data_IF_843570109369
#
_entry.id   IF_843570109369
#
_cell.length_a   1.000
_cell.length_b   1.000
_cell.length_c   1.000
_cell.angle_alpha   90.00
_cell.angle_beta   90.00
_cell.angle_gamma   90.00
#
_symmetry.space_group_name_H-M   'P 1'
#
loop_
_entity.id
_entity.type
_entity.pdbx_description
1 polymer ?
#
# COMPACT_ATOMS: atom_id res chain seq x y z
N UNK A 1 -4.41 3.42 -22.14
CA UNK A 1 -3.90 2.12 -21.62
C UNK A 1 -3.61 2.47 -19.80
N UNK A 2 -4.14 0.72 -19.65
CA UNK A 2 -4.34 0.86 -18.00
C UNK A 2 -2.69 0.36 -17.04
N UNK A 3 -2.30 0.75 -16.18
CA UNK A 3 -0.94 0.49 -15.48
C UNK A 3 -1.16 0.34 -14.53
N UNK A 4 -0.76 -0.60 -13.24
CA UNK A 4 -0.95 -0.33 -11.69
C UNK A 4 0.90 -0.56 -11.38
N UNK A 5 0.30 0.34 -10.01
CA UNK A 5 2.04 0.25 -8.94
C UNK A 5 1.34 -0.27 -7.75
N UNK A 6 2.55 -1.24 -7.85
CA UNK A 6 2.22 -1.97 -6.31
C UNK A 6 3.58 -2.13 -6.00
N UNK A 7 3.62 -2.98 -4.66
CA UNK A 7 5.04 -2.95 -3.91
C UNK A 7 5.21 -4.44 -4.14
N UNK A 8 6.61 -4.81 -3.98
CA UNK A 8 7.45 -6.02 -3.93
C UNK A 8 6.92 -6.57 -2.55
N UNK A 9 7.24 -6.25 -1.28
CA UNK A 9 8.00 -6.73 -0.24
C UNK A 9 6.46 -6.65 1.14
N UNK A 10 7.24 -5.60 2.10
CA UNK A 10 5.87 -5.69 3.07
C UNK A 10 5.99 -4.48 3.38
N UNK A 11 5.20 -3.50 2.28
CA UNK A 11 4.32 -1.86 2.28
C UNK A 11 6.31 -1.22 2.50
N UNK A 12 5.63 0.17 1.98
CA UNK A 12 6.34 1.24 2.23
C UNK A 12 7.86 1.28 1.19
N UNK A 13 7.68 0.65 0.16
CA UNK A 13 8.71 1.07 -0.85
C UNK A 13 8.94 2.33 -1.13
N UNK A 14 7.38 3.22 -1.05
CA UNK A 14 8.07 4.23 -2.01
C UNK A 14 6.89 4.55 -2.97
N UNK A 15 6.02 3.85 -3.15
CA UNK A 15 4.65 3.62 -3.63
C UNK A 15 4.49 4.80 -4.32
N UNK A 16 4.38 5.82 -3.04
CA UNK A 16 3.57 6.92 -3.38
C UNK A 16 4.59 8.31 -4.25
N UNK A 17 5.52 8.02 -4.28
CA UNK A 17 6.43 9.12 -5.44
C UNK A 17 6.34 8.51 -7.02
N UNK A 18 6.17 7.35 -7.05
CA UNK A 18 5.89 6.69 -8.27
C UNK A 18 4.28 6.71 -8.73
N UNK A 19 3.36 6.74 -7.97
CA UNK A 19 2.10 6.94 -8.29
C UNK A 19 1.92 8.71 -8.68
N UNK A 20 2.27 9.39 -7.65
CA UNK A 20 2.62 10.91 -7.97
C UNK A 20 3.05 11.18 -9.55
N UNK A 21 4.02 10.67 -9.49
CA UNK A 21 5.54 10.97 -11.08
C UNK A 21 3.97 10.09 -12.61
N UNK A 22 3.93 8.95 -11.81
CA UNK A 22 2.82 8.85 -13.57
C UNK A 22 1.37 9.53 -13.06
N UNK A 23 0.79 10.15 -11.99
CA UNK A 23 -0.09 10.89 -12.27
C UNK A 23 -0.20 12.12 -13.37
N UNK A 24 1.13 12.37 -13.09
CA UNK A 24 1.24 13.82 -14.68
C UNK A 24 0.86 13.13 -15.89
N UNK A 25 0.93 11.90 -16.18
CA UNK A 25 0.43 11.55 -17.68
C UNK A 25 -0.69 10.35 -17.74
N UNK A 26 -1.35 10.75 -16.31
CA UNK A 26 -2.83 9.69 -15.80
C UNK A 26 -4.29 10.96 -16.23
N UNK A 27 -5.36 10.22 -16.95
CA UNK A 27 -6.22 11.05 -16.75
C UNK A 27 -7.25 10.48 -15.94
N UNK A 28 -6.80 9.58 -15.42
CA UNK A 28 -8.08 8.95 -13.88
C UNK A 28 -6.68 7.92 -12.85
N UNK A 29 -6.70 8.14 -11.98
CA UNK A 29 -6.33 7.23 -11.01
C UNK A 29 -7.01 6.75 -9.83
N UNK A 30 -7.13 5.32 -9.60
CA UNK A 30 -7.78 4.52 -9.05
C UNK A 30 -6.90 3.49 -7.66
N UNK A 31 -7.75 4.30 -6.25
CA UNK A 31 -7.36 3.47 -5.23
C UNK A 31 -8.50 1.99 -5.36
N UNK A 32 -8.08 0.79 -5.56
CA UNK A 32 -8.40 -0.52 -6.22
C UNK A 32 -8.72 -1.03 -4.95
N UNK A 33 -8.06 -0.71 -3.91
CA UNK A 33 -7.89 -1.79 -2.20
C UNK A 33 -7.58 -1.36 -1.31
N UNK A 34 -7.79 -1.98 0.23
CA UNK A 34 -6.84 -1.73 0.97
C UNK A 34 -8.07 -0.18 1.88
N UNK A 35 -7.41 0.21 2.74
CA UNK A 35 -8.15 1.72 3.24
C UNK A 35 -7.18 2.68 4.01
N UNK A 36 -8.01 3.20 5.12
CA UNK A 36 -7.29 4.29 5.55
C UNK A 36 -5.38 3.55 6.42
N UNK A 37 -5.62 2.44 6.28
CA UNK A 37 -4.34 1.62 7.32
C UNK A 37 -2.89 1.76 6.89
N UNK A 38 -2.66 2.19 5.66
CA UNK A 38 -1.41 2.68 5.48
C UNK A 38 -1.88 3.77 4.48
N UNK A 39 -0.86 5.00 5.01
CA UNK A 39 -0.70 6.17 4.28
C UNK A 39 0.91 5.92 3.27
N UNK A 40 0.76 7.22 2.51
CA UNK A 40 1.73 7.01 1.40
C UNK A 40 1.97 8.43 1.53
N UNK A 41 3.56 8.75 1.43
CA UNK A 41 4.04 10.36 1.68
C UNK A 41 4.56 11.03 -0.04
N UNK A 42 3.70 11.98 0.07
CA UNK A 42 3.51 12.93 -1.07
C UNK A 42 4.33 14.16 -1.16
N UNK A 43 5.89 14.43 -1.75
CA UNK A 43 6.48 15.39 -1.75
C UNK A 43 6.27 16.03 -2.95
N UNK A 44 5.49 17.54 -3.65
CA UNK A 44 5.56 18.38 -4.67
C UNK A 44 5.47 19.71 -4.05
N UNK A 45 5.47 20.71 -5.16
CA UNK A 45 4.77 21.81 -5.37
C UNK A 45 4.33 22.39 -3.69
N UNK A 46 2.91 21.46 -3.69
CA UNK A 46 2.03 22.28 -2.19
C UNK A 46 2.71 22.03 -1.36
N UNK A 47 4.27 21.09 -1.00
CA UNK A 47 4.76 20.76 0.31
C UNK A 47 4.35 19.26 0.59
N UNK A 48 4.67 18.65 1.54
CA UNK A 48 4.36 17.36 1.66
C UNK A 48 3.20 16.86 3.04
N UNK A 49 2.69 15.77 1.73
CA UNK A 49 1.68 15.31 2.18
C UNK A 49 1.95 13.62 2.48
N UNK A 50 0.82 13.55 3.68
CA UNK A 50 0.80 11.49 3.75
C UNK A 50 -0.69 12.02 3.75
N UNK A 51 -1.22 11.06 2.60
CA UNK A 51 -2.67 9.94 2.04
C UNK A 51 -2.61 8.95 2.54
N UNK A 52 -4.10 8.62 3.18
CA UNK A 52 -4.38 7.46 3.40
C UNK A 52 -5.08 6.97 2.27
N UNK A 53 -6.43 7.71 2.30
CA UNK A 53 -7.71 7.28 1.06
C UNK A 53 -7.47 7.88 -0.06
N UNK A 54 -7.17 9.16 -0.07
CA UNK A 54 -6.70 10.08 -1.24
C UNK A 54 -5.97 9.35 -2.47
N UNK A 55 -6.03 9.18 -3.95
CA UNK A 55 -5.18 8.60 -4.69
C UNK A 55 -4.68 9.57 -4.95
N UNK A 56 -2.87 9.66 -5.14
CA UNK A 56 -2.10 10.45 -5.67
C UNK A 56 -2.51 11.71 -7.06
N UNK A 57 -3.25 11.38 -7.43
CA UNK A 57 -4.18 12.01 -8.93
C UNK A 57 -4.80 13.69 -8.04
N UNK A 58 -4.96 13.61 -6.74
CA UNK A 58 -5.42 14.63 -6.16
C UNK A 58 -4.50 16.31 -6.32
N UNK A 59 -3.59 16.01 -6.60
CA UNK A 59 -2.69 17.04 -6.87
C UNK A 59 -3.23 17.59 -8.17
N UNK A 60 -3.50 17.16 -9.46
CA UNK A 60 -3.29 17.16 -10.77
C UNK A 60 -4.94 17.45 -10.82
N UNK A 61 -5.58 19.10 -11.49
CA UNK A 61 -6.12 19.29 -12.08
C UNK A 61 -6.98 18.54 -13.16
N UNK A 62 -6.20 18.00 -14.31
CA UNK A 62 -6.78 17.59 -15.14
C UNK A 62 -7.53 15.66 -14.87
N UNK A 63 -6.70 15.53 -13.50
CA UNK A 63 -6.65 13.86 -12.83
C UNK A 63 -8.02 13.67 -12.35
N UNK A 64 -9.01 12.92 -12.56
CA UNK A 64 -10.19 12.09 -11.66
C UNK A 64 -9.41 11.41 -11.25
N UNK A 65 -9.76 11.27 -9.66
CA UNK A 65 -9.25 10.36 -8.50
C UNK A 65 -10.70 9.87 -8.35
N UNK A 66 -10.50 8.22 -8.17
CA UNK A 66 -11.44 7.16 -8.29
C UNK A 66 -11.13 6.53 -7.05
N UNK A 67 -12.21 6.50 -5.82
CA UNK A 67 -12.37 5.39 -5.22
C UNK A 67 -13.06 4.14 -5.33
N UNK A 68 -12.18 2.95 -5.88
CA UNK A 68 -12.85 1.60 -6.32
C UNK A 68 -13.62 0.89 -5.53
N UNK A 69 -14.14 -0.10 -5.77
CA UNK A 69 -15.74 -0.51 -5.35
C UNK A 69 -14.68 -2.06 -3.97
N UNK A 70 -13.09 -2.09 -4.46
CA UNK A 70 -12.37 -2.82 -3.67
C UNK A 70 -11.64 -2.08 -2.15
N UNK A 71 -12.27 -0.94 -2.53
CA UNK A 71 -11.31 0.37 -1.18
C UNK A 71 -12.80 -0.33 0.42
N UNK A 72 -11.77 -0.02 1.14
CA UNK A 72 -12.62 -0.20 2.79
C UNK A 72 -13.14 1.36 2.84
N UNK A 73 -13.51 1.91 2.58
CA UNK A 73 -13.97 3.37 2.67
C UNK A 73 -14.13 3.69 3.77
N UNK A 74 -13.67 4.47 4.47
CA UNK A 74 -13.84 5.33 5.94
C UNK A 74 -14.30 6.60 4.92
N UNK A 75 -15.79 7.44 5.14
CA UNK A 75 -16.05 8.37 4.89
C UNK A 75 -15.69 9.47 5.48
N UNK A 76 -15.64 9.67 6.79
CA UNK A 76 -15.16 10.92 7.57
C UNK A 76 -13.76 11.14 7.42
N UNK A 77 -12.68 9.60 7.01
CA UNK A 77 -11.33 10.05 6.95
C UNK A 77 -10.95 10.50 5.43
N UNK A 78 -11.80 10.35 4.20
CA UNK A 78 -11.67 10.96 2.93
C UNK A 78 -12.23 12.02 2.70
N UNK A 79 -13.20 12.93 4.02
CA UNK A 79 -13.12 14.32 3.81
C UNK A 79 -12.20 15.35 4.24
N UNK A 80 -11.55 14.52 5.75
CA UNK A 80 -11.15 14.88 6.53
C UNK A 80 -9.48 15.15 5.80
N UNK A 81 -8.97 14.33 4.84
CA UNK A 81 -8.18 14.08 3.85
C UNK A 81 -8.31 15.42 2.68
N UNK A 82 -9.61 15.85 2.01
CA UNK A 82 -9.78 16.17 1.36
C UNK A 82 -9.96 17.61 1.60
N UNK A 83 -10.55 18.28 3.13
CA UNK A 83 -10.15 19.08 3.79
C UNK A 83 -8.92 19.80 3.97
N UNK A 84 -7.92 18.79 4.53
CA UNK A 84 -6.47 18.85 5.03
C UNK A 84 -5.89 19.56 3.56
N UNK A 85 -5.95 18.92 2.46
CA UNK A 85 -5.24 19.01 0.57
C UNK A 85 -6.06 20.67 0.56
N UNK A 86 -7.03 21.02 0.48
CA UNK A 86 -7.55 22.01 0.00
C UNK A 86 -7.43 23.25 0.90
N UNK A 87 -7.23 22.92 2.69
CA UNK A 87 -6.50 24.21 3.02
C UNK A 87 -5.18 24.63 3.15
N UNK A 88 -4.59 23.90 2.59
CA UNK A 88 -3.23 24.38 1.73
C UNK A 88 -3.15 24.70 0.62
N UNK A 89 -4.46 25.14 0.23
CA UNK A 89 -4.45 25.80 -1.38
C UNK A 89 -3.92 24.81 -2.48
N UNK A 90 -4.49 23.53 -2.09
CA UNK A 90 -4.70 22.32 -3.54
C UNK A 90 -6.00 22.79 -3.87
N UNK A 91 -6.03 23.01 -5.06
CA UNK A 91 -7.61 23.12 -5.80
C UNK A 91 -8.62 21.83 -5.72
N UNK A 92 -9.90 21.66 -5.71
CA UNK A 92 -10.58 20.71 -5.29
C UNK A 92 -10.43 19.68 -6.53
N UNK A 93 -10.05 18.54 -5.98
CA UNK A 93 -10.11 17.73 -6.59
C UNK A 93 -11.07 17.15 -7.14
N UNK A 94 -11.19 16.92 -8.40
CA UNK A 94 -12.52 15.65 -9.08
C UNK A 94 -11.70 14.32 -8.62
N UNK A 95 -13.05 13.96 -7.56
CA UNK A 95 -13.12 12.83 -6.84
C UNK A 95 -14.43 11.79 -7.00
N UNK A 96 -14.51 10.33 -7.61
CA UNK A 96 -15.70 9.79 -7.58
C UNK A 96 -15.52 8.85 -6.84
N UNK A 97 -16.99 8.44 -6.34
CA UNK A 97 -16.46 7.31 -5.42
C UNK A 97 -17.71 6.34 -5.79
N UNK A 98 -16.49 4.63 -5.96
CA UNK A 98 -18.24 4.23 -6.30
C UNK A 98 -19.20 3.49 -5.29
N UNK A 99 -20.13 3.20 -6.27
CA UNK A 99 -21.48 2.88 -5.41
C UNK A 99 -21.67 1.92 -4.60
N UNK A 100 -20.73 0.30 -5.38
CA UNK A 100 -20.63 -0.32 -4.67
C UNK A 100 -19.31 -0.54 -3.88
N UNK A 101 -18.41 0.28 -2.99
CA UNK A 101 -17.33 0.32 -2.49
C UNK A 101 -17.97 0.13 -1.22
N UNK A 102 -17.63 -0.51 -0.28
CA UNK A 102 -18.45 -0.95 1.29
C UNK A 102 -17.64 0.01 2.37
N UNK A 103 -18.42 0.74 2.93
CA UNK A 103 -17.96 1.69 4.02
C UNK A 103 -17.27 0.85 5.50
N UNK A 104 -16.13 1.28 5.93
CA UNK A 104 -16.31 1.22 7.18
C UNK A 104 -17.26 2.01 7.70
N UNK A 105 -17.27 0.75 8.66
CA UNK A 105 -18.65 1.28 9.82
C UNK A 105 -17.85 1.56 11.12
N UNK A 106 -18.18 2.25 11.90
CA UNK A 106 -17.85 3.32 13.39
C UNK A 106 -17.49 1.91 14.07
N UNK A 107 -18.49 1.34 13.98
CA UNK A 107 -18.05 -0.24 15.10
C UNK A 107 -16.78 -1.46 14.54
N UNK A 108 -16.24 -0.72 13.32
CA UNK A 108 -15.27 -1.83 13.33
C UNK A 108 -14.32 -0.87 13.54
N UNK A 109 -14.15 0.16 13.46
CA UNK A 109 -12.79 0.78 14.62
C UNK A 109 -12.82 0.26 16.07
N UNK A 110 -13.79 0.15 16.80
CA UNK A 110 -14.18 0.05 17.89
C UNK A 110 -13.73 -1.78 17.84
N UNK A 111 -14.24 -2.52 17.47
CA UNK A 111 -14.14 -3.91 17.13
C UNK A 111 -11.95 -4.09 16.83
N UNK A 112 -11.70 -3.40 16.36
CA UNK A 112 -10.48 -3.37 15.84
C UNK A 112 -9.31 -3.18 17.30
N UNK A 113 -9.89 -1.92 18.02
CA UNK A 113 -9.42 -1.06 19.31
C UNK A 113 -9.34 -2.52 20.22
N UNK A 114 -10.68 -2.91 20.18
CA UNK A 114 -11.01 -4.19 21.65
C UNK A 114 -10.27 -5.52 21.09
N UNK A 115 -10.64 -5.69 19.93
CA UNK A 115 -9.58 -6.84 19.43
C UNK A 115 -8.08 -6.43 20.51
N UNK A 116 -7.21 -5.77 19.57
CA UNK A 116 -5.83 -5.41 20.46
C UNK A 116 -5.71 -5.26 21.96
N UNK A 117 -6.58 -4.84 22.54
CA UNK A 117 -6.88 -4.88 23.96
C UNK A 117 -6.84 -6.28 24.31
N UNK A 118 -7.56 -7.02 23.84
CA UNK A 118 -8.30 -8.45 24.09
C UNK A 118 -6.97 -9.34 23.88
N UNK A 119 -6.19 -8.72 23.45
CA UNK A 119 -4.98 -9.54 23.05
C UNK A 119 -3.88 -9.54 23.75
N UNK A 120 -3.60 -8.38 24.35
CA UNK A 120 -2.79 -7.72 25.52
C UNK A 120 -0.97 -8.60 25.07
N UNK A 121 -0.25 -7.62 24.71
CA UNK A 121 0.84 -8.41 23.89
C UNK A 121 1.30 -9.70 23.24
N UNK A 122 0.28 -10.00 22.84
CA UNK A 122 0.08 -10.86 21.23
C UNK A 122 -0.63 -10.48 20.64
N UNK A 123 -1.01 -9.13 20.16
CA UNK A 123 -1.50 -8.09 19.34
C UNK A 123 -0.51 -8.53 18.08
N UNK A 124 -1.25 -8.49 16.91
CA UNK A 124 -0.75 -7.72 15.79
C UNK A 124 -0.05 -6.84 15.32
N UNK A 125 -0.83 -5.52 15.97
CA UNK A 125 0.25 -4.59 15.86
C UNK A 125 -0.98 -3.86 15.05
N UNK A 126 -2.38 -4.01 14.76
CA UNK A 126 -3.22 -3.52 14.00
C UNK A 126 -3.00 -2.07 14.29
N UNK A 127 -3.21 -1.06 12.98
CA UNK A 127 -3.91 0.06 13.18
C UNK A 127 -4.92 1.13 13.39
N UNK A 128 -5.88 0.43 14.10
CA UNK A 128 -6.41 0.54 14.60
C UNK A 128 -7.72 1.28 13.34
N UNK A 129 -7.50 0.99 12.32
CA UNK A 129 -8.18 1.30 11.40
C UNK A 129 -9.49 0.99 10.92
N UNK A 130 -9.98 -0.38 11.84
CA UNK A 130 -11.25 -1.30 11.37
C UNK A 130 -11.07 -2.27 10.40
N UNK A 131 -9.91 -2.25 9.91
CA UNK A 131 -9.67 -3.02 8.48
C UNK A 131 -9.73 -4.47 8.41
N UNK A 132 -9.11 -5.29 9.81
CA UNK A 132 -9.78 -7.11 9.90
C UNK A 132 -11.25 -7.12 9.82
N UNK A 133 -11.94 -6.01 11.01
CA UNK A 133 -13.57 -6.22 11.05
C UNK A 133 -14.23 -5.93 10.13
N UNK A 134 -13.92 -4.91 9.19
CA UNK A 134 -14.41 -4.69 7.66
C UNK A 134 -14.48 -5.88 6.90
N UNK A 135 -13.43 -6.49 6.56
CA UNK A 135 -13.15 -7.30 5.84
C UNK A 135 -14.18 -8.86 6.06
N UNK A 136 -13.78 -8.80 7.66
CA UNK A 136 -14.86 -9.75 8.09
C UNK A 136 -15.68 -10.24 7.75
N UNK A 137 -16.66 -8.71 8.07
CA UNK A 137 -18.25 -8.60 7.51
C UNK A 137 -18.17 -8.48 5.92
N UNK A 138 -17.13 -7.93 5.04
CA UNK A 138 -17.63 -7.94 3.65
C UNK A 138 -17.71 -9.39 3.08
N UNK A 139 -16.78 -10.67 3.38
CA UNK A 139 -16.97 -11.86 3.30
C UNK A 139 -17.83 -12.35 4.17
N UNK A 140 -18.53 -12.00 5.52
CA UNK A 140 -19.50 -12.57 6.16
C UNK A 140 -21.00 -11.77 5.47
N UNK A 141 -20.88 -11.44 4.43
CA UNK A 141 -22.15 -10.73 3.44
C UNK A 141 -22.77 -9.67 4.67
N UNK A 142 -22.12 -9.10 5.76
CA UNK A 142 -23.31 -8.16 6.42
C UNK A 142 -22.67 -6.95 6.47
N UNK A 143 -21.58 -7.02 5.72
CA UNK A 143 -21.07 -4.83 5.23
C UNK A 143 -21.95 -3.99 4.27
N UNK A 144 -21.61 -3.13 4.76
CA UNK A 144 -22.47 -1.73 3.71
C UNK A 144 -21.87 -1.67 2.65
N UNK A 145 -22.74 -1.55 1.67
CA UNK A 145 -22.22 -0.76 0.47
C UNK A 145 -22.80 0.93 0.72
N UNK A 146 -21.95 1.86 -0.19
CA UNK A 146 -22.24 3.13 -0.22
C UNK A 146 -23.77 3.29 -0.89
N UNK A 147 -24.03 2.31 -1.82
CA UNK A 147 -25.45 2.16 -2.39
C UNK A 147 -26.72 2.19 -1.27
N UNK A 148 -26.31 2.07 -0.65
CA UNK A 148 -27.51 1.79 0.56
C UNK A 148 -27.63 2.37 1.25
N UNK A 149 -26.53 2.99 1.14
CA UNK A 149 -27.19 4.72 1.99
C UNK A 149 -29.01 5.48 1.21
N UNK A 150 -28.94 5.17 -0.04
CA UNK A 150 -29.75 5.80 -0.48
C UNK A 150 -31.02 4.96 -0.54
N UNK A 151 -31.47 3.72 0.19
CA UNK A 151 -32.47 3.19 0.46
C UNK A 151 -32.54 3.19 1.84
N UNK A 152 -33.43 3.92 2.40
CA UNK A 152 -33.30 4.08 3.86
C UNK A 152 -33.77 3.19 4.34
N UNK A 153 -35.25 2.93 4.15
CA UNK A 153 -35.83 1.75 4.63
C UNK A 153 -34.67 0.50 5.11
N UNK A 154 -34.62 0.06 3.92
CA UNK A 154 -34.16 -1.15 3.57
C UNK A 154 -32.54 -1.25 4.50
N UNK A 155 -31.99 0.05 4.14
CA UNK A 155 -30.52 0.37 5.12
C UNK A 155 -31.17 -0.10 6.66
N UNK A 156 -32.06 0.67 7.42
CA UNK A 156 -32.87 0.11 8.80
C UNK A 156 -32.85 -0.71 9.30
N UNK A 157 -33.75 -1.77 8.10
CA UNK A 157 -33.65 -3.16 8.85
C UNK A 157 -32.40 -3.93 8.44
N UNK A 158 -31.54 -3.42 7.70
CA UNK A 158 -30.05 -3.96 7.58
C UNK A 158 -28.74 -4.15 9.21
N UNK A 159 -29.31 -2.67 9.16
CA UNK A 159 -28.62 -2.19 10.48
C UNK A 159 -29.17 -2.79 11.61
N UNK A 160 -30.56 -3.06 12.18
CA UNK A 160 -31.41 -3.77 13.25
C UNK A 160 -30.79 -5.46 12.91
N UNK A 161 -30.71 -5.91 11.71
CA UNK A 161 -30.50 -7.91 12.01
C UNK A 161 -28.95 -7.55 12.13
N UNK A 162 -28.04 -6.57 11.71
CA UNK A 162 -26.19 -6.87 11.49
C UNK A 162 -26.15 -6.67 13.04
N UNK A 163 -26.93 -5.50 13.99
CA UNK A 163 -26.04 -4.91 15.22
C UNK A 163 -26.47 -6.38 16.40
N UNK A 164 -27.66 -6.99 15.82
CA UNK A 164 -27.17 -8.03 17.67
C UNK A 164 -26.63 -8.87 16.92
N UNK A 165 -25.80 -9.13 16.11
CA UNK A 165 -24.25 -9.86 16.03
C UNK A 165 -23.74 -9.41 16.79
N UNK A 166 -23.21 -7.88 16.18
CA UNK A 166 -22.30 -7.27 16.85
C UNK A 166 -22.26 -7.00 18.39
N UNK A 167 -23.67 -7.02 19.25
CA UNK A 167 -24.17 -6.67 20.60
C UNK A 167 -23.68 -7.71 21.13
N UNK A 168 -23.72 -8.98 20.55
CA UNK A 168 -23.29 -10.24 21.08
C UNK A 168 -21.91 -10.39 21.43
N UNK A 169 -20.98 -10.12 20.43
CA UNK A 169 -19.74 -9.87 20.83
C UNK A 169 -19.35 -8.99 21.71
N UNK A 170 -19.81 -7.79 21.75
CA UNK A 170 -19.37 -6.53 22.88
C UNK A 170 -20.25 -7.15 24.32
N UNK A 171 -21.05 -7.72 23.95
CA UNK A 171 -21.41 -8.08 25.53
C UNK A 171 -20.57 -9.60 26.22
N UNK A 172 -20.44 -10.21 25.61
CA UNK A 172 -19.73 -11.50 25.89
C UNK A 172 -18.71 -11.70 25.64
N UNK A 173 -17.90 -10.75 25.10
CA UNK A 173 -16.29 -10.87 24.43
C UNK A 173 -15.70 -10.13 25.12
N UNK A 174 -15.93 -8.90 24.56
CA UNK A 174 -15.28 -7.73 24.85
C UNK A 174 -15.60 -6.32 26.50
N UNK A 175 -16.97 -7.07 26.49
CA UNK A 175 -17.96 -6.68 27.86
C UNK A 175 -17.66 -4.95 27.84
N UNK A 176 -18.40 -4.28 26.41
CA UNK A 176 -18.47 -3.15 26.12
C UNK A 176 -19.73 -2.22 26.06
N UNK A 177 -19.65 -1.52 25.78
CA UNK A 177 -21.51 -1.41 25.43
C UNK A 177 -21.92 -1.49 24.34
N UNK A 178 -23.31 -1.53 24.06
CA UNK A 178 -24.22 -1.86 23.29
C UNK A 178 -24.17 -0.96 22.12
N UNK A 179 -24.01 -1.10 21.28
CA UNK A 179 -24.29 -0.34 19.95
C UNK A 179 -26.38 -0.08 19.53
N UNK A 180 -26.79 0.99 19.17
CA UNK A 180 -27.75 1.03 19.06
C UNK A 180 -28.35 1.03 17.86
N UNK A 181 -29.38 0.97 17.22
CA UNK A 181 -29.91 1.10 15.82
C UNK A 181 -29.89 2.37 15.21
N UNK A 182 -30.81 3.18 16.40
CA UNK A 182 -30.85 4.92 15.29
C UNK A 182 -29.69 5.71 15.68
N UNK A 183 -28.40 5.44 16.67
CA UNK A 183 -26.58 5.87 16.40
C UNK A 183 -26.42 5.57 14.87
N UNK A 184 -26.25 4.31 15.12
CA UNK A 184 -25.72 3.97 13.77
C UNK A 184 -26.47 4.48 12.15
N UNK A 185 -27.75 4.13 12.01
CA UNK A 185 -28.51 4.82 11.45
C UNK A 185 -28.24 6.67 11.15
N UNK A 186 -28.36 7.50 12.31
CA UNK A 186 -28.22 8.76 12.12
C UNK A 186 -26.57 8.83 11.59
N UNK A 187 -25.67 8.43 11.76
CA UNK A 187 -23.92 8.67 11.61
C UNK A 187 -24.27 8.20 9.99
N UNK A 188 -24.88 7.14 9.26
CA UNK A 188 -24.95 6.89 7.60
C UNK A 188 -25.54 7.89 7.51
N UNK A 189 -26.66 8.58 7.48
CA UNK A 189 -27.68 9.60 6.85
C UNK A 189 -26.52 10.90 6.91
N UNK A 190 -25.51 11.06 7.70
CA UNK A 190 -24.22 12.35 7.77
C UNK A 190 -23.35 11.89 6.57
N UNK A 191 -22.94 10.28 6.73
CA UNK A 191 -22.12 10.18 5.63
C UNK A 191 -22.80 10.35 4.29
N UNK A 192 -23.97 9.71 3.99
CA UNK A 192 -24.97 10.04 3.24
C UNK A 192 -24.68 11.33 2.38
N UNK A 193 -25.34 12.57 2.93
CA UNK A 193 -25.13 13.70 2.93
C UNK A 193 -23.73 14.37 2.42
N UNK A 194 -22.22 13.48 3.23
CA UNK A 194 -21.14 14.08 2.76
C UNK A 194 -20.59 13.55 1.52
N UNK A 195 -21.27 12.26 1.17
CA UNK A 195 -20.71 11.57 -0.53
C UNK A 195 -21.24 11.52 -1.21
N UNK A 196 -22.88 11.87 -1.43
CA UNK A 196 -23.94 11.86 -2.42
C UNK A 196 -23.54 12.70 -3.58
N UNK A 197 -22.76 13.38 -3.70
CA UNK A 197 -22.01 14.62 -4.62
C UNK A 197 -20.92 13.36 -5.67
N UNK A 198 -20.42 12.10 -5.43
CA UNK A 198 -19.33 11.92 -5.61
C UNK A 198 -19.36 10.18 -6.10
N UNK A 199 -20.97 9.77 -5.75
CA UNK A 199 -20.73 8.55 -6.24
C UNK A 199 -21.41 8.47 -7.68
N UNK A 200 -21.15 7.29 -7.66
CA UNK A 200 -21.22 6.97 -9.56
C UNK A 200 -20.86 5.46 -9.38
N UNK A 201 -21.06 4.37 -11.03
CA UNK A 201 -20.90 3.35 -10.90
C UNK A 201 -20.08 3.56 -12.10
N UNK A 202 -18.66 2.97 -10.72
CA UNK A 202 -17.15 3.68 -11.36
C UNK A 202 -16.62 2.37 -12.15
N UNK A 203 -17.25 1.18 -12.14
CA UNK A 203 -17.14 0.04 -13.81
C UNK A 203 -17.60 0.89 -14.53
N UNK A 204 -18.90 1.07 -15.10
CA UNK A 204 -19.21 1.75 -15.99
C UNK A 204 -18.33 3.07 -16.71
N UNK A 205 -17.89 4.02 -15.64
CA UNK A 205 -17.22 4.64 -15.82
C UNK A 205 -15.75 4.55 -16.69
N UNK A 206 -15.14 3.93 -16.16
CA UNK A 206 -13.99 2.92 -16.32
C UNK A 206 -14.46 2.73 -17.65
N UNK A 207 -15.18 1.39 -17.98
CA UNK A 207 -14.92 0.84 -19.11
C UNK A 207 -15.53 1.84 -20.12
N UNK A 208 -16.15 3.31 -20.40
CA UNK A 208 -16.04 4.34 -21.21
C UNK A 208 -14.30 4.75 -21.45
N UNK A 209 -13.88 4.97 -20.20
CA UNK A 209 -13.03 5.87 -20.16
C UNK A 209 -11.82 5.10 -21.23
N UNK A 210 -11.76 2.97 -21.31
CA UNK A 210 -10.63 2.63 -21.50
C UNK A 210 -11.02 2.64 -23.35
N UNK A 211 -12.38 2.46 -23.08
CA UNK A 211 -12.95 2.92 -24.63
C UNK A 211 -12.41 4.04 -25.89
N UNK A 212 -12.38 5.08 -24.66
CA UNK A 212 -11.34 6.32 -24.96
C UNK A 212 -10.31 6.41 -25.13
N UNK A 213 -9.82 5.36 -24.70
CA UNK A 213 -8.23 5.54 -24.85
C UNK A 213 -7.58 6.55 -23.42
N UNK A 214 -7.99 6.46 -22.73
CA UNK A 214 -7.77 7.17 -21.26
C UNK A 214 -6.80 6.76 -20.59
N UNK A 215 -5.31 7.23 -19.90
CA UNK A 215 -4.42 6.75 -19.34
C UNK A 215 -4.93 6.07 -17.76
N UNK A 216 -5.11 5.11 -17.48
CA UNK A 216 -5.49 4.91 -16.59
C UNK A 216 -4.36 4.10 -14.93
N UNK A 217 -4.56 5.00 -14.05
CA UNK A 217 -3.38 4.05 -12.97
C UNK A 217 -3.94 3.63 -11.73
N UNK A 218 -3.74 2.25 -11.82
CA UNK A 218 -3.95 1.88 -10.53
C UNK A 218 -3.18 2.06 -9.51
N UNK A 219 -3.57 2.15 -8.45
CA UNK A 219 -2.83 2.42 -7.03
C UNK A 219 -3.07 1.67 -6.29
N UNK A 220 -1.86 1.03 -5.86
CA UNK A 220 -2.19 -0.30 -4.86
C UNK A 220 -1.58 0.38 -3.28
N UNK A 221 -1.99 -0.73 -2.74
CA UNK A 221 -1.49 -0.21 -1.37
C UNK A 221 -0.95 -1.48 -0.41
N UNK A 222 0.48 -0.97 0.50
CA UNK A 222 1.19 -1.89 0.92
C UNK A 222 1.89 -3.31 0.06
N UNK A 223 2.44 -4.58 -0.09
CA UNK A 223 3.38 -5.00 -0.66
C UNK A 223 2.86 -6.18 -0.47
N UNK A 224 2.91 -7.34 -1.64
CA UNK A 224 3.00 -8.64 -2.19
C UNK A 224 2.98 -9.45 -0.80
N UNK A 225 4.11 -9.31 0.33
CA UNK A 225 4.13 -10.05 1.67
C UNK A 225 3.11 -9.60 2.70
N UNK A 226 2.15 -8.45 2.34
CA UNK A 226 1.25 -8.56 3.00
C UNK A 226 0.13 -8.72 2.60
N UNK A 227 -0.55 -9.56 1.45
CA UNK A 227 -1.39 -9.95 0.87
C UNK A 227 -2.07 -11.43 1.66
N UNK A 228 -2.94 -11.45 1.81
CA UNK A 228 -3.40 -12.22 2.62
C UNK A 228 -3.50 -13.93 2.38
N UNK A 229 -3.76 -14.47 1.00
CA UNK A 229 -3.41 -15.32 0.39
C UNK A 229 -1.81 -15.72 -0.25
N UNK A 230 -1.06 -14.99 -0.21
CA UNK A 230 0.78 -14.99 -0.31
C UNK A 230 2.14 -14.24 0.28
N UNK A 231 1.29 -13.75 1.42
CA UNK A 231 1.88 -12.96 2.45
C UNK A 231 2.94 -13.72 3.20
N UNK A 232 2.99 -13.49 4.31
CA UNK A 232 3.76 -13.91 5.64
C UNK A 232 2.66 -14.12 6.30
N UNK A 233 1.36 -14.79 5.90
CA UNK A 233 0.54 -15.38 6.87
C UNK A 233 0.51 -15.75 8.44
N UNK A 234 0.26 -15.09 9.37
CA UNK A 234 -1.52 -14.49 9.49
C UNK A 234 -0.87 -12.79 9.53
N UNK A 235 0.49 -12.37 9.88
CA UNK A 235 1.07 -11.25 10.19
C UNK A 235 0.85 -10.23 8.61
N UNK A 236 -0.54 -9.95 8.07
CA UNK A 236 -0.61 -9.60 6.64
C UNK A 236 -1.99 -8.98 7.06
N UNK A 237 -2.19 -7.90 5.73
CA UNK A 237 -3.39 -6.86 5.67
C UNK A 237 -4.62 -7.92 5.51
N UNK A 238 -5.52 -7.29 5.47
CA UNK A 238 -7.18 -8.22 5.46
C UNK A 238 -7.21 -7.77 3.45
N UNK A 239 -6.78 -6.73 2.65
CA UNK A 239 -7.02 -6.58 1.92
C UNK A 239 -5.89 -7.40 0.50
N UNK A 240 -6.54 -7.99 -1.11
CA UNK A 240 -5.58 -8.22 -1.95
C UNK A 240 -4.27 -7.34 -2.12
N UNK A 241 -3.51 -7.47 -1.93
CA UNK A 241 -2.27 -6.35 -2.14
C UNK A 241 -1.74 -6.67 -3.81
N UNK A 242 -2.21 -7.44 -4.47
CA UNK A 242 -1.66 -7.74 -6.14
C UNK A 242 -2.45 -7.19 -6.83
N UNK A 243 -1.32 -6.58 -8.39
CA UNK A 243 -2.18 -5.94 -8.98
C UNK A 243 -3.57 -6.89 -9.80
N UNK A 244 -3.30 -8.30 -9.73
CA UNK A 244 -4.47 -8.92 -10.25
C UNK A 244 -5.74 -8.48 -9.63
N UNK A 245 -5.92 -8.30 -8.36
CA UNK A 245 -7.06 -7.36 -7.47
C UNK A 245 -7.48 -6.09 -8.00
N UNK A 246 -6.54 -5.52 -9.00
CA UNK A 246 -6.86 -3.79 -9.49
C UNK A 246 -8.13 -4.67 -10.06
N UNK A 247 -8.17 -5.37 -11.10
CA UNK A 247 -9.62 -5.56 -11.88
C UNK A 247 -10.55 -5.65 -11.30
N UNK A 248 -10.47 -6.61 -10.26
CA UNK A 248 -11.47 -6.43 -9.43
C UNK A 248 -11.96 -5.04 -8.85
N UNK A 249 -11.22 -4.97 -7.80
CA UNK A 249 -11.37 -3.31 -7.31
C UNK A 249 -11.50 -2.04 -7.98
N UNK A 250 -11.66 -2.14 -9.01
CA UNK A 250 -11.53 -1.43 -10.34
C UNK A 250 -12.95 -1.30 -11.28
N UNK A 251 -13.31 -2.97 -10.63
CA UNK A 251 -14.26 -3.25 -11.82
C UNK A 251 -13.91 -3.24 -13.23
N UNK A 252 -12.65 -3.63 -13.75
CA UNK A 252 -11.90 -3.87 -15.69
C UNK A 252 -12.11 -5.21 -16.07
N UNK A 253 -11.94 -5.40 -16.90
CA UNK A 253 -11.29 -6.83 -17.46
C UNK A 253 -9.65 -6.81 -16.99
N UNK A 254 -9.41 -7.99 -16.42
CA UNK A 254 -8.13 -8.12 -16.17
C UNK A 254 -6.72 -8.03 -17.60
N UNK A 255 -7.45 -8.32 -18.48
CA UNK A 255 -6.42 -8.18 -19.86
C UNK A 255 -6.62 -6.96 -20.04
N UNK A 256 -6.90 -5.82 -19.73
CA UNK A 256 -6.94 -4.44 -19.56
C UNK A 256 -5.58 -3.87 -18.78
N UNK A 257 -5.37 -4.36 -17.86
CA UNK A 257 -3.59 -4.06 -17.44
C UNK A 257 -2.68 -4.51 -17.84
N UNK A 258 -1.97 -3.65 -18.87
CA UNK A 258 -0.86 -3.53 -19.49
C UNK A 258 0.01 -4.02 -19.26
N UNK A 259 0.55 -2.83 -18.28
CA UNK A 259 1.92 -2.93 -17.64
C UNK A 259 1.43 -2.92 -15.80
N UNK A 260 2.35 -3.46 -15.07
CA UNK A 260 2.72 -3.83 -13.97
C UNK A 260 3.94 -2.94 -13.51
N UNK A 261 4.46 -2.04 -12.48
CA UNK A 261 5.28 -1.76 -12.33
C UNK A 261 4.85 -1.92 -10.76
N UNK A 262 6.14 -2.58 -10.40
CA UNK A 262 6.42 -2.97 -9.02
C UNK A 262 7.74 -2.40 -8.70
N UNK A 263 7.06 -1.56 -7.27
CA UNK A 263 8.25 -1.18 -6.41
C UNK A 263 8.83 -1.67 -5.40
N UNK A 264 9.95 -1.70 -5.92
CA UNK A 264 11.37 -2.42 -5.00
C UNK A 264 12.03 -1.26 -4.25
N UNK A 265 12.44 -1.33 -3.17
CA UNK A 265 13.39 -0.31 -1.79
C UNK A 265 14.60 -1.32 -2.23
N UNK A 266 15.89 -0.16 -2.30
CA UNK A 266 17.03 -0.47 -2.50
C UNK A 266 17.62 -1.34 -1.31
N UNK A 267 16.69 -1.57 -0.48
CA UNK A 267 17.07 -2.03 1.35
C UNK A 267 15.24 -2.42 1.46
N UNK A 268 15.58 -3.42 2.56
CA UNK A 268 14.02 -4.00 2.88
C UNK A 268 13.78 -2.94 4.28
N UNK A 269 12.13 -2.91 4.41
CA UNK A 269 11.87 -2.37 5.44
C UNK A 269 10.65 -3.24 5.95
N UNK A 270 9.93 -3.28 7.10
CA UNK A 270 9.15 -4.07 7.25
C UNK A 270 7.83 -2.85 8.73
N UNK A 271 6.88 -2.64 8.52
CA UNK A 271 5.97 -2.51 9.56
C UNK A 271 5.07 -3.11 10.22
N UNK A 272 5.42 -3.19 11.28
CA UNK A 272 4.78 -4.51 11.89
C UNK A 272 5.38 -5.97 12.59
N UNK A 273 4.49 -6.72 13.18
CA UNK A 273 5.02 -7.96 13.27
C UNK A 273 5.25 -9.26 12.02
N UNK A 274 5.97 -9.89 12.19
CA UNK A 274 6.12 -11.29 10.90
C UNK A 274 7.43 -11.70 11.09
N UNK A 275 7.53 -12.15 9.75
CA UNK A 275 9.13 -13.03 9.13
C UNK A 275 9.79 -11.94 8.54
N UNK A 276 10.92 -11.80 8.79
CA UNK A 276 11.56 -10.79 7.74
C UNK A 276 13.21 -11.44 8.25
N UNK A 277 13.34 -12.40 7.30
CA UNK A 277 14.64 -12.91 7.27
C UNK A 277 16.09 -11.86 7.27
N UNK A 278 15.80 -11.13 6.42
CA UNK A 278 17.18 -10.02 6.26
C UNK A 278 17.47 -9.02 7.24
N UNK A 279 16.19 -9.24 8.06
CA UNK A 279 16.50 -8.24 9.19
C UNK A 279 17.97 -7.86 9.58
N UNK A 280 18.25 -6.57 10.44
CA UNK A 280 19.27 -6.55 10.31
C UNK A 280 19.22 -5.51 12.27
N UNK A 281 19.71 -5.49 13.16
CA UNK A 281 19.80 -4.46 14.14
C UNK A 281 20.95 -3.84 14.42
N UNK A 282 20.81 -3.20 16.27
CA UNK A 282 21.95 -2.40 16.68
C UNK A 282 22.10 -1.30 15.73
N UNK A 283 23.73 -0.79 15.51
CA UNK A 283 23.76 0.48 15.06
C UNK A 283 23.92 0.58 13.38
N UNK A 284 24.00 -0.65 13.10
CA UNK A 284 23.70 -0.66 11.37
C UNK A 284 22.26 -0.61 11.30
N UNK A 285 21.46 -1.10 11.86
CA UNK A 285 20.19 -0.52 11.79
C UNK A 285 19.00 0.72 11.71
N UNK A 286 19.78 1.13 13.13
CA UNK A 286 19.90 2.46 13.83
C UNK A 286 20.26 3.58 12.71
N UNK A 287 21.11 3.57 11.66
CA UNK A 287 22.16 4.28 11.13
C UNK A 287 21.41 4.33 9.79
N UNK A 288 20.57 2.81 9.16
CA UNK A 288 20.37 2.80 7.89
C UNK A 288 18.61 3.59 8.12
N UNK A 289 17.82 3.44 8.87
CA UNK A 289 16.70 4.26 9.79
C UNK A 289 17.13 5.48 9.48
N UNK A 290 18.07 6.25 10.29
CA UNK A 290 18.12 7.60 10.47
C UNK A 290 18.51 7.87 9.05
N UNK A 291 18.74 7.22 8.17
CA UNK A 291 18.96 8.03 6.59
C UNK A 291 17.95 7.70 5.32
N UNK A 292 17.10 6.96 5.91
CA UNK A 292 16.65 6.26 5.29
C UNK A 292 15.62 7.03 4.87
N UNK A 293 14.90 7.13 4.21
CA UNK A 293 13.15 8.03 3.64
C UNK A 293 13.63 9.59 3.72
N UNK A 294 12.25 10.24 4.00
CA UNK A 294 12.76 11.81 4.26
C UNK A 294 12.44 12.27 5.17
N UNK A 295 13.40 12.28 6.30
CA UNK A 295 13.52 12.03 7.55
C UNK A 295 13.52 11.06 8.21
N UNK A 296 13.98 10.06 7.99
CA UNK A 296 14.02 8.38 8.64
C UNK A 296 12.94 7.95 8.34
N UNK A 297 13.01 6.52 8.21
CA UNK A 297 12.22 5.35 8.14
C UNK A 297 11.42 5.54 9.62
N UNK A 298 10.27 6.10 9.61
CA UNK A 298 9.56 6.22 11.19
C UNK A 298 8.36 6.13 10.72
N UNK A 299 7.39 4.40 11.40
CA UNK A 299 5.78 4.79 11.31
C UNK A 299 4.98 6.50 11.17
N UNK A 300 3.66 6.26 10.78
CA UNK A 300 3.01 7.48 11.09
C UNK A 300 2.51 7.59 12.64
N UNK A 301 3.03 6.43 13.61
CA UNK A 301 2.86 6.94 14.73
C UNK A 301 4.30 7.63 15.37
N UNK A 302 5.52 7.48 14.63
CA UNK A 302 6.82 7.78 15.43
C UNK A 302 7.08 6.55 15.60
N UNK A 303 7.23 5.48 15.45
CA UNK A 303 7.63 4.07 15.85
C UNK A 303 8.76 3.82 14.96
N UNK A 304 9.67 3.16 15.07
CA UNK A 304 10.93 2.91 14.44
C UNK A 304 10.74 1.70 13.64
N UNK A 305 10.92 1.97 12.20
CA UNK A 305 10.38 1.14 11.26
C UNK A 305 11.92 -0.26 10.93
N UNK A 306 11.58 -1.48 11.13
CA UNK A 306 11.93 -2.65 10.95
C UNK A 306 13.33 -2.96 9.67
N UNK A 307 14.40 -2.63 9.56
CA UNK A 307 15.05 -2.22 8.78
C UNK A 307 15.87 -3.75 8.38
N UNK A 308 16.28 -3.73 7.24
CA UNK A 308 17.06 -4.87 6.54
C UNK A 308 17.29 -4.54 5.15
N UNK A 309 19.05 -5.31 5.00
CA UNK A 309 19.22 -5.39 3.90
C UNK A 309 18.52 -6.09 2.43
N UNK A 310 18.70 -5.44 1.35
CA UNK A 310 17.72 -5.72 0.54
C UNK A 310 18.07 -7.70 -0.13
N UNK A 311 16.42 -8.00 0.18
CA UNK A 311 15.87 -9.40 -0.27
C UNK A 311 15.60 -9.75 -1.58
N UNK A 312 16.82 -10.57 -2.12
CA UNK A 312 16.69 -10.89 -3.91
C UNK A 312 15.37 -12.22 -3.84
N UNK A 313 15.19 -12.95 -2.30
CA UNK A 313 14.82 -14.01 -2.64
C UNK A 313 13.06 -13.58 -2.50
N UNK A 314 12.72 -12.66 -0.99
CA UNK A 314 11.76 -11.61 -1.18
C UNK A 314 10.99 -10.90 -2.47
N UNK A 315 12.08 -10.41 -2.95
CA UNK A 315 11.31 -9.32 -3.91
C UNK A 315 11.34 -9.97 -5.09
N UNK A 316 12.23 -11.02 -5.78
CA UNK A 316 11.97 -12.15 -6.79
C UNK A 316 10.44 -12.48 -6.25
N UNK A 317 10.12 -13.20 -5.58
CA UNK A 317 8.50 -13.96 -5.07
C UNK A 317 7.56 -12.78 -5.20
N UNK A 318 8.32 -11.62 -4.72
CA UNK A 318 6.51 -10.29 -4.81
C UNK A 318 6.55 -9.83 -5.98
N UNK A 319 7.45 -9.87 -7.08
CA UNK A 319 7.34 -9.75 -8.34
C UNK A 319 6.77 -10.70 -9.45
N UNK A 320 7.28 -11.85 -8.74
CA UNK A 320 6.16 -12.62 -9.57
C UNK A 320 5.04 -12.63 -9.61
N UNK A 321 5.04 -13.22 -8.40
CA UNK A 321 3.49 -12.61 -8.35
C UNK A 321 2.46 -11.71 -8.11
N UNK A 322 2.95 -10.42 -8.23
CA UNK A 322 2.46 -9.44 -9.15
C UNK A 322 2.38 -9.55 -10.19
N UNK A 323 2.65 -10.19 -11.25
CA UNK A 323 3.03 -10.51 -12.85
C UNK A 323 3.40 -9.13 -13.32
N UNK A 324 4.95 -8.92 -12.62
CA UNK A 324 5.40 -7.88 -12.89
C UNK A 324 5.93 -7.22 -14.38
N UNK A 325 5.65 -6.18 -14.91
CA UNK A 325 6.66 -5.60 -16.32
C UNK A 325 7.92 -5.09 -16.08
N UNK A 326 7.63 -4.43 -15.16
CA UNK A 326 9.15 -3.14 -14.99
C UNK A 326 9.13 -3.50 -13.26
N UNK A 327 10.10 -3.02 -12.75
CA UNK A 327 10.61 -2.49 -11.08
C UNK A 327 10.87 -1.14 -11.33
N UNK A 328 10.34 -0.07 -10.65
CA UNK A 328 10.77 0.88 -9.60
C UNK A 328 11.86 0.42 -8.40
N UNK A 329 13.14 0.82 -8.62
CA UNK A 329 13.82 0.76 -7.96
C UNK A 329 14.12 2.31 -6.98
N UNK A 330 13.83 2.17 -5.40
CA UNK A 330 14.00 3.17 -4.86
C UNK A 330 14.27 3.48 -3.65
N UNK A 331 15.31 4.80 -3.12
CA UNK A 331 15.60 5.07 -2.43
C UNK A 331 16.73 4.76 -2.13
N UNK A 332 17.55 4.41 -3.36
CA UNK A 332 18.97 4.34 -3.89
C UNK A 332 20.21 4.96 -3.38
N UNK A 333 19.49 6.22 -3.17
CA UNK A 333 20.62 7.43 -2.64
C UNK A 333 21.06 7.26 -1.25
N UNK A 334 20.13 6.54 -0.46
CA UNK A 334 20.23 6.04 0.90
C UNK A 334 21.26 5.41 1.15
N UNK A 335 22.09 4.74 0.52
CA UNK A 335 22.97 3.58 0.22
C UNK A 335 24.33 4.35 0.13
N UNK A 336 24.49 5.58 -0.02
CA UNK A 336 25.64 6.25 -0.64
C UNK A 336 26.69 5.94 0.59
N UNK A 337 26.44 6.31 1.97
CA UNK A 337 27.40 6.01 3.00
C UNK A 337 28.37 4.87 2.91
N UNK A 338 27.77 3.91 2.65
CA UNK A 338 28.35 2.46 2.51
C UNK A 338 29.73 2.50 1.78
N UNK A 339 30.69 1.74 2.65
CA UNK A 339 32.06 1.10 1.76
C UNK A 339 31.44 -0.68 0.89
N UNK A 340 30.55 -1.45 2.21
CA UNK A 340 29.90 -2.61 1.47
C UNK A 340 29.07 -2.67 1.83
N UNK A 341 28.01 -3.45 0.67
CA UNK A 341 26.51 -3.29 1.24
C UNK A 341 26.04 -4.76 0.84
N UNK A 342 25.74 -5.44 1.92
CA UNK A 342 25.29 -6.69 1.60
C UNK A 342 23.95 -6.92 0.85
N UNK A 343 23.75 -8.07 0.34
CA UNK A 343 22.67 -8.51 -0.26
C UNK A 343 22.32 -10.03 0.04
N UNK A 344 20.86 -10.23 0.28
CA UNK A 344 20.42 -11.49 1.00
C UNK A 344 20.10 -12.25 -0.71
N UNK A 345 20.70 -12.86 -0.88
CA UNK A 345 20.58 -13.57 -1.96
C UNK A 345 19.88 -15.23 -1.63
N UNK A 346 19.82 -15.36 -0.74
CA UNK A 346 19.57 -16.60 -0.48
C UNK A 346 18.67 -16.90 0.90
N UNK A 347 18.04 -17.97 1.48
CA UNK A 347 17.85 -18.45 2.61
C UNK A 347 18.42 -20.20 2.52
N UNK A 348 18.83 -19.74 4.12
CA UNK A 348 19.24 -21.25 4.75
C UNK A 348 18.30 -21.83 5.55
N UNK A 349 17.50 -22.77 5.52
CA UNK A 349 16.45 -23.52 5.98
C UNK A 349 17.04 -25.28 6.41
N UNK A 350 17.66 -25.23 7.63
CA UNK A 350 18.06 -26.28 8.08
C UNK A 350 18.76 -27.07 7.33
N UNK A 351 20.07 -26.15 6.82
CA UNK A 351 21.31 -26.15 6.01
C UNK A 351 20.65 -26.34 4.82
N UNK A 352 19.96 -26.58 4.02
CA UNK A 352 19.81 -26.06 2.65
C UNK A 352 19.36 -24.63 2.39
N UNK A 353 20.30 -24.31 1.07
CA UNK A 353 20.24 -22.89 0.38
C UNK A 353 18.80 -23.11 -0.27
N UNK A 354 17.73 -22.10 -0.55
CA UNK A 354 16.68 -21.16 -1.40
C UNK A 354 16.75 -20.36 -1.98
N UNK A 355 16.46 -19.92 -3.18
CA UNK A 355 16.21 -18.83 -3.68
C UNK A 355 14.87 -18.60 -3.76
N UNK A 356 14.04 -19.96 -3.28
CA UNK A 356 12.55 -19.66 -3.44
C UNK A 356 11.99 -19.30 -2.38
N UNK A 357 11.32 -18.63 -2.41
CA UNK A 357 10.38 -17.93 -0.86
C UNK A 357 9.69 -19.01 -0.23
N UNK A 358 9.59 -19.58 0.91
CA UNK A 358 8.55 -20.30 1.49
C UNK A 358 7.67 -20.10 2.04
N UNK A 359 6.79 -20.94 2.71
CA UNK A 359 5.30 -20.57 3.90
C UNK A 359 6.50 -20.17 4.92
N UNK A 360 5.39 -19.10 5.83
CA UNK A 360 5.56 -18.74 7.23
C UNK A 360 6.34 -19.56 8.41
N UNK A 361 6.37 -20.28 8.11
CA UNK A 361 6.31 -21.77 9.19
C UNK A 361 7.87 -21.93 8.25
N UNK A 362 8.25 -22.06 7.49
CA UNK A 362 9.68 -22.45 7.51
C UNK A 362 10.45 -21.21 7.32
N UNK A 363 9.48 -20.11 7.14
CA UNK A 363 10.15 -18.19 7.43
C UNK A 363 11.25 -18.57 8.49
N UNK A 364 10.26 -19.27 9.61
CA UNK A 364 10.93 -19.04 11.34
C UNK A 364 12.35 -19.50 11.61
N UNK A 365 13.04 -20.56 10.62
CA UNK A 365 13.69 -21.14 11.03
C UNK A 365 14.90 -20.58 9.88
N UNK A 366 14.74 -19.67 8.69
CA UNK A 366 15.19 -18.98 7.42
C UNK A 366 16.51 -18.39 8.19
N UNK A 367 17.17 -18.45 7.58
CA UNK A 367 18.82 -17.39 7.86
C UNK A 367 18.94 -16.75 6.63
N UNK A 368 19.54 -15.24 6.59
CA UNK A 368 19.82 -15.21 5.24
C UNK A 368 21.01 -15.40 5.18
N UNK A 369 21.32 -15.97 3.82
CA UNK A 369 22.60 -15.60 3.12
C UNK A 369 23.12 -14.57 2.56
N UNK A 370 23.82 -13.57 2.71
CA UNK A 370 24.72 -12.77 1.95
C UNK A 370 25.60 -12.69 1.03
N UNK A 371 25.39 -11.91 0.22
CA UNK A 371 27.27 -11.94 -1.28
C UNK A 371 27.09 -10.13 -0.63
N UNK A 372 27.90 -9.75 -0.55
CA UNK A 372 28.57 -8.29 -0.39
C UNK A 372 29.52 -7.83 -1.61
N UNK A 373 28.62 -6.60 -1.94
CA UNK A 373 28.85 -5.70 -2.81
C UNK A 373 29.85 -4.50 -2.88
N UNK A 374 30.32 -3.97 -3.38
CA UNK A 374 31.14 -2.90 -3.00
C UNK A 374 30.49 -1.76 -3.11
N UNK A 375 30.62 -0.52 -2.29
CA UNK A 375 29.52 0.58 -1.81
C UNK A 375 30.56 1.51 -3.02
N UNK A 376 29.85 2.68 -3.19
CA UNK A 376 29.88 3.92 -4.31
C UNK A 376 30.54 5.09 -3.31
N UNK A 377 30.32 5.24 -2.08
CA UNK A 377 30.62 6.42 -1.52
C UNK A 377 30.51 7.72 -1.99
N UNK A 378 29.29 7.93 -2.74
CA UNK A 378 29.03 9.07 -3.51
C UNK A 378 27.62 9.27 -3.23
N UNK A 379 27.68 10.79 -3.05
CA UNK A 379 26.01 11.35 -3.40
C UNK A 379 25.60 11.60 -4.62
N UNK A 380 24.51 10.24 -5.24
CA UNK A 380 23.98 10.43 -6.54
C UNK A 380 22.67 11.00 -6.82
N UNK A 381 22.34 11.93 -5.63
CA UNK A 381 21.21 12.83 -5.91
C UNK A 381 21.20 13.74 -7.22
N UNK A 382 20.60 14.09 -8.10
CA UNK A 382 20.66 15.31 -9.09
C UNK A 382 21.27 14.72 -10.32
N UNK A 383 21.57 13.11 -10.11
CA UNK A 383 22.25 12.38 -11.52
C UNK A 383 20.73 12.16 -11.73
N UNK A 384 21.04 12.40 -13.65
CA UNK A 384 19.55 12.07 -14.62
C UNK A 384 19.96 11.03 -15.79
N UNK A 385 20.90 10.79 -15.99
CA UNK A 385 21.40 9.50 -17.02
C UNK A 385 22.41 8.25 -16.17
N UNK A 386 21.77 7.13 -16.31
CA UNK A 386 22.24 6.39 -16.08
C UNK A 386 23.66 5.57 -15.87
N UNK A 387 24.44 6.40 -17.05
CA UNK A 387 25.68 6.03 -17.71
C UNK A 387 26.35 6.93 -16.65
N UNK A 388 26.34 7.92 -15.89
CA UNK A 388 26.53 9.24 -15.11
C UNK A 388 26.77 8.52 -13.49
N UNK A 389 25.68 7.69 -13.60
CA UNK A 389 25.70 6.85 -11.55
C UNK A 389 27.87 6.39 -11.59
N UNK A 390 27.65 5.96 -10.41
CA UNK A 390 29.18 5.37 -10.37
C UNK A 390 28.93 3.92 -10.17
N UNK A 391 30.10 3.45 -11.02
CA UNK A 391 30.07 1.67 -11.42
C UNK A 391 29.51 1.03 -10.86
N UNK A 392 29.79 1.12 -9.08
CA UNK A 392 29.59 0.60 -8.20
C UNK A 392 27.99 0.49 -8.14
N UNK A 393 27.48 1.33 -8.13
CA UNK A 393 26.37 1.82 -8.31
C UNK A 393 25.45 0.89 -9.30
N UNK A 394 25.86 0.77 -10.60
CA UNK A 394 24.93 0.50 -11.47
C UNK A 394 25.13 -1.48 -11.15
N UNK A 395 26.57 -1.90 -11.11
CA UNK A 395 26.65 -3.01 -10.55
C UNK A 395 25.94 -3.68 -9.29
N UNK A 396 25.60 -2.68 -8.63
CA UNK A 396 24.36 -2.72 -7.22
C UNK A 396 23.03 -3.55 -8.29
N UNK A 397 22.69 -2.55 -9.07
CA UNK A 397 21.41 -2.19 -9.68
C UNK A 397 21.19 -3.47 -10.91
N UNK A 398 22.55 -3.55 -11.62
CA UNK A 398 22.39 -5.14 -12.04
C UNK A 398 22.74 -6.49 -11.63
N UNK A 399 23.13 -6.52 -10.57
CA UNK A 399 23.52 -7.07 -9.67
C UNK A 399 21.98 -7.83 -8.74
N UNK A 400 21.19 -6.70 -8.51
CA UNK A 400 19.69 -7.04 -8.50
C UNK A 400 19.15 -7.20 -9.01
N UNK A 401 18.81 -6.27 -9.96
CA UNK A 401 17.96 -6.99 -11.70
C UNK A 401 18.06 -8.37 -12.09
N UNK A 402 19.30 -8.82 -11.96
CA UNK A 402 19.59 -10.22 -12.24
C UNK A 402 19.25 -11.24 -11.21
N UNK A 403 19.14 -11.12 -10.46
CA UNK A 403 18.75 -11.60 -9.05
C UNK A 403 17.35 -12.18 -8.74
N UNK A 404 16.61 -10.77 -9.27
CA UNK A 404 14.69 -11.27 -9.07
C UNK A 404 14.20 -11.48 -10.57
N UNK A 405 15.04 -11.23 -11.48
CA UNK A 405 14.49 -11.72 -12.30
C UNK A 405 13.78 -10.62 -13.41
N UNK A 406 13.77 -9.67 -13.12
CA UNK A 406 12.95 -8.13 -13.39
C UNK A 406 13.27 -7.12 -13.88
N UNK A 407 12.68 -6.39 -14.98
CA UNK A 407 13.92 -5.20 -15.29
C UNK A 407 13.86 -4.39 -15.11
N UNK A 408 15.05 -3.61 -14.04
CA UNK A 408 14.81 -2.22 -13.62
C UNK A 408 14.90 -1.07 -14.39
N UNK A 409 13.61 -0.46 -14.83
CA UNK A 409 13.56 0.72 -15.76
C UNK A 409 13.28 1.93 -15.40
N UNK A 410 12.96 1.83 -14.01
CA UNK A 410 12.82 3.09 -12.72
C UNK A 410 13.55 3.11 -12.08
N UNK A 411 14.99 4.33 -11.29
CA UNK A 411 15.83 4.37 -10.74
C UNK A 411 15.33 5.80 -9.65
N UNK A 412 14.97 5.30 -8.26
CA UNK A 412 14.74 6.91 -7.45
C UNK A 412 16.42 6.86 -6.93
N UNK A 413 16.59 8.15 -7.55
CA UNK A 413 18.29 8.68 -6.46
C UNK A 413 17.95 9.76 -5.82
N UNK A 414 17.01 10.32 -5.07
CA UNK A 414 16.43 11.37 -4.00
C UNK A 414 15.17 11.42 -4.07
N UNK A 415 14.57 12.30 -2.92
CA UNK A 415 13.24 12.34 -2.64
C UNK A 415 12.23 12.96 -3.40
N UNK A 416 12.86 14.23 -4.15
CA UNK A 416 12.19 14.68 -4.87
C UNK A 416 11.19 14.02 -6.19
N UNK A 417 9.94 14.88 -7.07
CA UNK A 417 9.09 13.89 -7.74
C UNK A 417 10.60 13.52 -9.09
N UNK A 418 11.25 14.57 -9.22
CA UNK A 418 11.88 14.86 -10.26
C UNK A 418 13.12 13.38 -10.21
N UNK A 419 13.43 12.95 -9.45
CA UNK A 419 14.89 12.38 -8.67
C UNK A 419 14.56 11.17 -9.43
N UNK A 420 14.65 10.83 -10.60
CA UNK A 420 14.34 9.33 -11.33
C UNK A 420 15.19 9.63 -12.61
N UNK A 421 15.19 8.53 -12.42
CA UNK A 421 16.71 7.75 -13.78
C UNK A 421 15.75 7.01 -14.94
N UNK A 422 15.29 7.22 -15.66
CA UNK A 422 14.92 6.29 -16.69
C UNK A 422 15.90 5.00 -17.36
N UNK A 423 15.50 4.28 -17.54
CA UNK A 423 16.69 2.99 -18.08
C UNK A 423 15.65 2.08 -19.01
N UNK A 424 16.55 1.44 -20.18
CA UNK A 424 16.08 0.75 -20.43
C UNK A 424 17.02 -0.51 -20.59
N UNK A 425 15.97 -1.67 -19.68
CA UNK A 425 16.56 -2.47 -19.24
C UNK A 425 16.62 -3.47 -20.58
N UNK A 426 17.79 -4.48 -20.36
CA UNK A 426 18.33 -5.37 -21.43
C UNK A 426 17.79 -6.54 -21.44
#
# INVERSE_FOLDING_TARGET
>A
MVRAVVGANWGDEGKGKITDMLGQESDIIVRFQGGANAGHTIVNDYGKFALHTLPSGVFYSHTTSIIGNGVALNIPLLFKEIKSITDRNVPMPKILVSDRAQMVMPYHILFDEYEEERLAGKSFGSTKSGIAPFYSDKYAKIGFQVSELFDEEALKEKIERVIVQKNVLLENLYHKPLLKVDDIFNTLMEYKEMVAPYVCDVSAYLYEAIKEGKNILLEGQLGSLKDPDHGIYPMVTSSSTLAAYGAIGAGIPPYEIKQIITVCKAYSSAVGAGEFVSEIFGDEADELRRRGGDGGEFGATGRPIRMGWFDCVASKYGCRIQGTTDVAFTVLDVLGYLDEIPVCVGYDIDGEVTTDFPTTSKLKKAKPVYETLPGWKTDIRGIKKYEDLPENCRKYIEFVEEHIGFPITMISNGPGRNDIIYRNAK
#
